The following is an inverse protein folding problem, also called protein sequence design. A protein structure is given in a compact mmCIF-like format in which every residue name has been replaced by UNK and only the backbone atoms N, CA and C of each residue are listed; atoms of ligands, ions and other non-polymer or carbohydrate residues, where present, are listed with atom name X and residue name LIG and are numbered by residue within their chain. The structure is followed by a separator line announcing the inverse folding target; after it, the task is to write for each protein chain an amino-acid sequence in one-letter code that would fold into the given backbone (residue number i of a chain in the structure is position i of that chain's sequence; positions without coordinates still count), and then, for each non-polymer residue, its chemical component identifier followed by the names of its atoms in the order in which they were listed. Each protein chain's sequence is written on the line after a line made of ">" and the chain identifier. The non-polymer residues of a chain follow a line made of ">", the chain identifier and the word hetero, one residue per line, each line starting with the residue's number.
data_IF_343773917185
#
_entry.id   IF_343773917185
#
_cell.length_a   1.000
_cell.length_b   1.000
_cell.length_c   1.000
_cell.angle_alpha   90.00
_cell.angle_beta   90.00
_cell.angle_gamma   90.00
#
_symmetry.space_group_name_H-M   'P 1'
#
loop_
_entity.id
_entity.type
_entity.pdbx_description
1 polymer ?
#
# COMPACT_ATOMS: atom_id res chain seq x y z
N UNK A 1 2.73 -2.81 22.36
CA UNK A 1 3.17 -2.13 21.34
C UNK A 1 3.65 -2.16 20.03
N UNK A 2 4.32 -3.89 19.58
CA UNK A 2 5.07 -4.22 18.72
C UNK A 2 4.70 -4.50 17.51
N UNK A 3 2.97 -5.06 17.74
CA UNK A 3 1.99 -5.04 16.38
C UNK A 3 2.02 -3.95 15.41
N UNK A 4 1.60 -2.52 15.33
CA UNK A 4 1.70 -1.60 14.56
C UNK A 4 2.60 -1.86 13.73
N UNK A 5 4.10 -1.72 13.88
CA UNK A 5 4.91 -1.20 13.30
C UNK A 5 4.80 -2.49 12.44
N UNK A 6 4.54 -3.40 12.56
CA UNK A 6 4.87 -4.94 11.20
C UNK A 6 3.53 -4.81 10.54
N UNK A 7 2.50 -4.38 11.21
CA UNK A 7 1.44 -4.20 9.94
C UNK A 7 1.76 -2.96 8.56
N UNK A 8 2.36 -1.89 9.50
CA UNK A 8 2.69 -0.86 8.51
C UNK A 8 3.66 -1.48 7.49
N UNK A 9 4.86 -2.09 7.99
CA UNK A 9 5.76 -2.87 7.22
C UNK A 9 5.71 -3.49 6.42
N UNK A 10 4.62 -4.27 6.56
CA UNK A 10 3.73 -5.19 5.30
C UNK A 10 2.85 -4.05 4.14
N UNK A 11 2.09 -3.37 4.61
CA UNK A 11 1.13 -2.67 3.51
C UNK A 11 2.62 -1.51 2.94
N UNK A 12 3.44 -0.97 3.78
CA UNK A 12 4.54 -0.50 2.97
C UNK A 12 5.46 -1.49 1.49
N UNK A 13 5.40 -2.67 1.80
CA UNK A 13 5.76 -4.02 0.54
C UNK A 13 5.16 -4.02 0.04
N UNK A 14 3.77 -4.02 0.25
CA UNK A 14 2.48 -4.55 -0.42
C UNK A 14 2.14 -3.09 -1.97
N UNK A 15 2.65 -1.85 -1.34
CA UNK A 15 2.26 -0.93 -2.37
C UNK A 15 3.77 -0.69 -3.03
N UNK A 16 4.80 -1.29 -2.27
CA UNK A 16 6.23 -0.77 -3.57
C UNK A 16 5.90 -1.98 -4.76
N UNK A 17 5.51 -3.17 -4.08
CA UNK A 17 5.16 -4.38 -5.14
C UNK A 17 3.97 -4.23 -6.19
N UNK A 18 3.09 -3.58 -5.78
CA UNK A 18 1.94 -3.03 -6.50
C UNK A 18 2.92 -2.10 -7.31
N UNK A 19 3.43 -1.37 -7.21
CA UNK A 19 3.94 0.18 -8.20
C UNK A 19 4.88 -0.52 -9.08
N UNK A 20 5.55 -1.83 -8.56
CA UNK A 20 6.44 -3.04 -10.03
C UNK A 20 7.79 -2.35 -9.48
N UNK A 21 8.03 -1.74 -8.03
CA UNK A 21 9.02 -1.12 -7.49
C UNK A 21 10.00 -2.35 -6.64
N UNK A 22 11.70 -2.55 -6.85
CA UNK A 22 12.41 -3.21 -5.80
C UNK A 22 12.67 -2.51 -4.96
N UNK A 23 13.40 -3.02 -3.82
CA UNK A 23 13.72 -2.10 -2.46
C UNK A 23 14.83 -0.97 -2.65
N UNK A 24 15.96 -1.58 -3.94
CA UNK A 24 16.72 -1.03 -4.17
C UNK A 24 15.89 0.65 -5.23
N UNK A 25 14.94 0.36 -5.86
CA UNK A 25 14.53 0.99 -6.70
C UNK A 25 13.69 2.33 -5.49
N UNK A 26 12.84 2.09 -4.85
CA UNK A 26 12.26 2.72 -3.94
C UNK A 26 12.95 3.28 -3.15
N UNK A 27 14.21 2.89 -2.48
CA UNK A 27 15.03 3.67 -1.93
C UNK A 27 15.82 4.54 -2.63
N UNK A 28 16.56 4.13 -3.77
CA UNK A 28 16.86 5.00 -4.32
C UNK A 28 16.39 6.53 -4.61
N UNK A 29 14.66 6.20 -5.04
CA UNK A 29 13.58 7.39 -5.31
C UNK A 29 13.50 8.23 -3.96
N UNK A 30 13.31 7.52 -2.54
CA UNK A 30 12.86 8.06 -2.09
C UNK A 30 13.93 8.40 -0.99
N UNK A 31 15.24 8.46 -1.40
CA UNK A 31 16.80 8.95 -0.68
C UNK A 31 17.16 8.15 0.45
N UNK A 32 16.63 6.90 0.35
CA UNK A 32 16.62 5.68 0.99
C UNK A 32 17.81 4.58 0.55
N UNK A 33 18.79 3.99 1.51
CA UNK A 33 19.23 2.52 0.92
C UNK A 33 18.29 1.35 1.13
N UNK A 34 18.40 0.27 -0.07
CA UNK A 34 17.84 -0.75 -0.12
C UNK A 34 17.60 -1.47 1.39
N UNK A 35 18.50 -1.12 2.06
CA UNK A 35 18.48 -1.76 3.79
C UNK A 35 17.97 -1.20 4.44
N UNK A 36 17.96 0.08 4.40
CA UNK A 36 17.06 0.64 5.17
C UNK A 36 15.32 0.30 4.69
N UNK A 37 14.77 0.35 3.57
CA UNK A 37 14.00 -0.05 2.76
C UNK A 37 13.14 -1.21 3.51
N UNK A 38 14.29 -2.05 2.95
CA UNK A 38 14.25 -3.87 4.40
C UNK A 38 13.80 -3.97 5.54
N UNK A 39 14.45 -2.97 6.28
CA UNK A 39 14.02 -2.75 7.59
C UNK A 39 12.85 -2.24 8.26
N UNK A 40 11.99 -1.17 7.05
CA UNK A 40 10.84 -0.71 7.47
C UNK A 40 9.96 -2.01 6.80
N UNK A 41 10.29 -2.37 5.77
CA UNK A 41 8.99 -3.21 5.79
C UNK A 41 8.97 -4.09 6.72
N UNK A 42 10.16 -5.03 7.15
CA UNK A 42 10.82 -5.98 8.40
C UNK A 42 9.45 -5.53 9.55
N UNK A 43 9.41 -3.98 9.30
CA UNK A 43 8.59 -3.31 10.64
C UNK A 43 9.43 -3.40 11.89
N UNK A 44 11.21 -3.63 11.90
CA UNK A 44 12.47 -3.83 12.23
C UNK A 44 13.04 -2.28 12.88
N UNK A 45 12.27 -1.17 12.10
CA UNK A 45 12.89 0.17 12.36
C UNK A 45 11.28 0.86 12.15
N UNK A 46 10.72 2.17 13.04
CA UNK A 46 10.04 2.67 12.42
C UNK A 46 10.37 3.98 11.55
N UNK A 47 9.78 4.14 10.39
CA UNK A 47 9.73 5.01 9.69
C UNK A 47 9.16 6.59 10.22
N UNK A 48 9.77 7.57 10.16
CA UNK A 48 9.67 9.46 10.57
C UNK A 48 8.07 9.13 9.51
N UNK A 49 7.63 10.39 10.15
CA UNK A 49 7.05 11.06 9.33
C UNK A 49 7.34 11.35 8.24
N UNK A 50 8.35 12.18 7.94
CA UNK A 50 9.23 12.47 6.87
C UNK A 50 9.49 11.19 6.18
N UNK A 51 9.80 10.44 6.47
CA UNK A 51 10.37 8.98 5.76
C UNK A 51 8.70 8.63 5.05
N UNK A 52 7.70 8.55 5.82
CA UNK A 52 6.18 8.24 5.25
C UNK A 52 6.02 9.26 4.24
N UNK A 53 6.38 10.77 3.98
CA UNK A 53 5.54 11.43 3.25
C UNK A 53 7.06 11.02 2.22
N UNK A 54 7.84 10.82 1.74
CA UNK A 54 9.10 10.16 0.79
C UNK A 54 8.43 9.22 0.00
N UNK A 55 8.02 8.04 1.07
CA UNK A 55 7.95 7.03 0.63
C UNK A 55 6.33 6.91 -0.57
N UNK A 56 5.08 7.64 0.03
CA UNK A 56 3.85 8.24 -0.30
C UNK A 56 4.32 9.04 -1.49
N UNK A 57 5.06 9.75 -1.78
CA UNK A 57 5.38 10.83 -3.18
C UNK A 57 5.71 9.73 -4.23
N UNK A 58 6.74 8.65 -3.97
CA UNK A 58 7.02 7.70 -4.95
C UNK A 58 6.54 6.40 -5.17
N UNK A 59 5.66 6.33 -4.52
CA UNK A 59 4.46 4.94 -4.48
C UNK A 59 2.89 5.74 -5.27
N UNK A 60 2.98 7.15 -5.46
CA UNK A 60 1.67 7.58 -5.85
C UNK A 60 -0.07 7.30 -4.69
N UNK A 61 0.89 7.01 -3.31
CA UNK A 61 -0.49 6.93 -2.71
C UNK A 61 -0.77 7.95 -1.54
N UNK A 62 -1.40 8.38 -0.47
CA UNK A 62 -1.23 9.16 0.42
C UNK A 62 -1.10 8.16 1.81
N UNK A 63 -0.04 9.09 2.72
CA UNK A 63 0.37 8.48 3.66
C UNK A 63 -0.37 7.54 4.85
N UNK A 64 -1.43 8.19 4.44
CA UNK A 64 -3.16 7.35 5.28
C UNK A 64 -3.21 6.02 4.47
N UNK A 65 -1.92 5.60 3.55
CA UNK A 65 -2.38 4.44 3.02
C UNK A 65 -1.82 3.33 4.01
N UNK A 66 -0.68 3.47 4.31
CA UNK A 66 0.29 3.01 4.69
C UNK A 66 -0.33 2.27 6.32
N UNK A 67 -1.33 2.96 6.83
CA UNK A 67 -2.15 2.67 8.07
C UNK A 67 -3.28 2.02 7.75
N UNK A 68 -4.10 1.53 6.58
CA UNK A 68 -5.43 0.81 6.00
C UNK A 68 -5.44 -0.38 6.69
N UNK A 69 -5.99 -0.78 7.84
CA UNK A 69 -6.51 -2.15 8.13
C UNK A 69 -7.91 -2.38 7.71
N UNK A 70 -7.73 -3.26 7.22
CA UNK A 70 -8.74 -4.35 6.42
C UNK A 70 -9.73 -5.42 7.55
N UNK A 71 -9.78 -5.34 8.65
CA UNK A 71 -9.77 -6.67 9.92
C UNK A 71 -11.36 -6.82 9.61
N UNK A 72 -11.96 -7.39 8.31
CA UNK A 72 -13.17 -8.06 8.20
C UNK A 72 -13.80 -7.82 6.99
N UNK A 73 -14.37 -8.49 6.27
CA UNK A 73 -15.55 -8.23 4.96
C UNK A 73 -16.24 -7.35 5.00
N UNK A 74 -17.29 -6.51 6.22
CA UNK A 74 -17.71 -5.57 6.33
C UNK A 74 -16.68 -4.17 5.81
N UNK A 75 -15.37 -3.71 6.76
CA UNK A 75 -14.58 -2.78 6.72
C UNK A 75 -13.96 -2.61 4.68
N UNK A 76 -13.70 -3.75 4.18
CA UNK A 76 -13.25 -4.07 2.60
C UNK A 76 -14.82 -3.55 1.81
N UNK A 77 -16.09 -3.71 2.45
CA UNK A 77 -17.17 -3.51 1.48
C UNK A 77 -17.12 -2.21 1.93
N UNK A 78 -17.03 -1.24 2.79
CA UNK A 78 -17.49 -0.28 3.49
C UNK A 78 -16.46 0.75 2.48
N UNK A 79 -14.94 0.33 2.62
CA UNK A 79 -13.77 0.84 1.77
C UNK A 79 -14.00 0.87 0.36
N UNK A 80 -14.75 -0.12 -0.19
CA UNK A 80 -14.54 -0.26 -2.06
C UNK A 80 -15.81 0.40 -2.39
N UNK A 81 -16.96 0.69 -1.73
CA UNK A 81 -18.22 1.64 -1.82
C UNK A 81 -18.05 2.68 -1.48
N UNK A 82 -17.20 3.57 -0.44
CA UNK A 82 -16.59 4.63 -0.86
C UNK A 82 -15.69 4.86 -1.53
N UNK A 83 -14.73 4.20 -2.59
CA UNK A 83 -13.76 4.18 -3.47
C UNK A 83 -15.01 4.41 -4.69
N UNK A 84 -15.80 3.80 -4.85
CA UNK A 84 -16.80 3.26 -5.86
C UNK A 84 -18.10 4.61 -6.44
N UNK A 85 -18.03 5.23 -5.29
CA UNK A 85 -18.97 6.45 -4.98
C UNK A 85 -18.26 7.48 -6.01
N UNK A 86 -16.72 7.59 -5.78
CA UNK A 86 -15.79 8.71 -6.93
C UNK A 86 -15.77 8.20 -7.96
N UNK A 87 -15.28 7.13 -8.15
CA UNK A 87 -14.33 6.20 -9.36
C UNK A 87 -14.97 6.71 -10.56
N UNK A 88 -14.24 7.39 -11.97
CA UNK A 88 -14.79 7.58 -13.17
C UNK A 88 -15.19 6.03 -14.27
N UNK A 89 -15.47 6.43 -15.14
CA UNK A 89 -15.70 5.39 -16.03
C UNK A 89 -14.74 4.48 -16.01
N UNK A 90 -13.44 4.84 -16.73
CA UNK A 90 -12.21 3.98 -16.71
C UNK A 90 -12.23 2.94 -15.48
N UNK A 91 -11.86 3.58 -14.31
CA UNK A 91 -11.84 2.86 -12.61
C UNK A 91 -12.55 1.96 -12.46
N UNK A 92 -14.51 2.13 -13.16
CA UNK A 92 -14.98 1.12 -13.00
C UNK A 92 -14.90 0.18 -13.73
N UNK A 93 -14.48 0.12 -14.94
CA UNK A 93 -14.22 -0.09 -16.04
C UNK A 93 -13.33 -1.82 -15.70
N UNK A 94 -12.27 -0.99 -14.98
CA UNK A 94 -11.38 -1.90 -14.33
C UNK A 94 -11.39 -3.28 -13.36
N UNK A 95 -11.79 -2.31 -12.01
CA UNK A 95 -13.10 -2.72 -11.22
C UNK A 95 -14.07 -4.23 -11.66
N UNK A 96 -14.70 -3.81 -12.91
CA UNK A 96 -15.36 -5.16 -13.02
C UNK A 96 -15.09 -5.93 -13.66
N UNK A 97 -13.94 -5.67 -14.51
CA UNK A 97 -12.62 -6.89 -14.99
C UNK A 97 -12.04 -7.35 -14.48
N UNK A 98 -11.74 -6.82 -13.18
CA UNK A 98 -11.02 -7.85 -12.08
C UNK A 98 -12.06 -8.73 -11.16
N UNK A 99 -12.58 -8.26 -10.74
CA UNK A 99 -13.89 -9.47 -10.18
C UNK A 99 -14.84 -10.04 -10.58
N UNK A 100 -14.47 -10.04 -12.26
CA UNK A 100 -15.60 -10.94 -13.03
C UNK A 100 -14.82 -11.95 -13.78
N UNK A 101 -13.40 -12.05 -13.38
CA UNK A 101 -12.74 -13.04 -13.68
C UNK A 101 -13.37 -14.45 -13.71
N UNK A 102 -13.49 -15.39 -14.20
CA UNK A 102 -14.24 -16.70 -13.88
C UNK A 102 -13.11 -17.49 -12.87
N UNK A 103 -13.65 -18.00 -11.56
CA UNK A 103 -13.09 -18.60 -10.48
C UNK A 103 -12.61 -19.83 -10.96
N UNK A 104 -11.12 -20.33 -11.30
CA UNK A 104 -10.83 -21.02 -11.53
C UNK A 104 -11.14 -21.95 -10.56
N UNK A 105 -11.85 -23.02 -11.14
CA UNK A 105 -12.32 -24.22 -9.58
C UNK A 105 -11.12 -25.50 -9.79
#
# INVERSE_FOLDING_TARGET
>A
MQMKNLQLGQTLKRLRSASGLSQAELGLRAGFDSNTISRFELGTVTPSVDALYKLAVELECSVRDFFMEFDGDEQKRAYLFNVICGADSGELSRLVELVSQPVKK
#
